data_IF_795206601487
#
_entry.id   IF_795206601487
#
_cell.length_a   1.000
_cell.length_b   1.000
_cell.length_c   1.000
_cell.angle_alpha   90.00
_cell.angle_beta   90.00
_cell.angle_gamma   90.00
#
_symmetry.space_group_name_H-M   'P 1'
#
loop_
_entity.id
_entity.type
_entity.pdbx_description
1 polymer ?
#
# COMPACT_ATOMS: atom_id res chain seq x y z
N UNK A 1 0.31 27.82 17.72
CA UNK A 1 1.52 26.84 16.85
C UNK A 1 1.28 25.50 17.15
N UNK A 2 0.60 24.82 18.42
CA UNK A 2 0.32 23.55 19.33
C UNK A 2 -0.88 22.99 18.35
N UNK A 3 -0.97 23.17 17.26
CA UNK A 3 -2.46 22.47 16.89
C UNK A 3 -2.02 21.73 15.36
N UNK A 4 -0.93 21.09 15.14
CA UNK A 4 0.23 20.59 14.04
C UNK A 4 0.19 19.29 14.68
N UNK A 5 0.69 18.93 15.81
CA UNK A 5 1.25 18.06 16.28
C UNK A 5 0.52 17.09 16.80
N UNK A 6 -0.76 17.08 16.65
CA UNK A 6 -1.87 16.14 17.75
C UNK A 6 -1.98 15.47 16.11
N UNK A 7 -1.60 15.60 14.87
CA UNK A 7 -2.52 14.79 13.93
C UNK A 7 -1.40 13.70 13.13
N UNK A 8 -0.55 14.07 13.70
CA UNK A 8 0.44 12.88 13.05
C UNK A 8 1.25 11.81 14.20
N UNK A 9 0.85 11.98 15.19
CA UNK A 9 0.80 11.33 16.14
C UNK A 9 -0.55 10.44 16.51
N UNK A 10 -1.41 10.45 16.27
CA UNK A 10 -2.65 9.22 16.81
C UNK A 10 -3.16 8.59 16.04
N UNK A 11 -2.57 8.40 15.00
CA UNK A 11 -3.41 7.31 13.56
C UNK A 11 -2.09 6.40 14.07
N UNK A 12 -1.19 6.56 14.10
CA UNK A 12 0.13 5.13 13.66
C UNK A 12 0.08 4.36 15.28
N UNK A 13 -0.41 4.41 16.13
CA UNK A 13 -0.46 3.87 17.58
C UNK A 13 -1.66 2.47 17.54
N UNK A 14 -1.97 2.20 16.72
CA UNK A 14 -3.25 1.25 17.13
C UNK A 14 -3.15 -0.33 16.44
N UNK A 15 -2.22 -0.16 15.06
CA UNK A 15 -2.42 -1.48 14.76
C UNK A 15 -1.27 -2.64 14.24
N UNK A 16 -0.24 -2.42 15.74
CA UNK A 16 0.02 -3.93 16.11
C UNK A 16 -0.68 -5.15 16.54
N UNK A 17 -1.42 -5.44 15.34
CA UNK A 17 -2.23 -6.69 15.73
C UNK A 17 -2.97 -7.46 14.53
N UNK A 18 -2.76 -7.05 13.67
CA UNK A 18 -3.76 -7.09 12.32
C UNK A 18 -3.39 -8.06 11.55
N UNK A 19 -4.20 -8.82 10.97
CA UNK A 19 -3.61 -9.59 9.72
C UNK A 19 -3.50 -8.67 8.80
N UNK A 20 -1.60 -9.17 8.34
CA UNK A 20 -1.43 -7.84 7.34
C UNK A 20 -1.51 -8.41 6.05
N UNK A 21 -2.22 -7.78 5.57
CA UNK A 21 -2.97 -7.87 3.88
C UNK A 21 -1.40 -7.29 2.46
N UNK A 22 -1.45 -7.87 1.67
CA UNK A 22 -0.13 -7.45 0.65
C UNK A 22 -0.60 -5.66 0.69
N UNK A 23 -2.08 -5.19 0.55
CA UNK A 23 -1.97 -3.99 -0.17
C UNK A 23 -1.86 -2.95 0.73
N UNK A 24 -1.75 -2.91 2.50
CA UNK A 24 -1.20 -2.47 3.17
C UNK A 24 0.52 -2.48 3.36
N UNK A 25 0.85 -3.84 2.63
CA UNK A 25 2.58 -3.41 3.08
C UNK A 25 2.98 -2.59 1.41
N UNK A 26 2.04 -2.96 0.64
CA UNK A 26 2.74 -2.15 -0.60
C UNK A 26 2.82 -0.30 0.21
N UNK A 27 1.52 -0.26 0.63
CA UNK A 27 1.08 1.31 1.44
C UNK A 27 1.96 1.48 1.97
N UNK A 28 2.56 0.80 3.21
CA UNK A 28 3.48 1.14 4.15
C UNK A 28 5.02 1.34 3.39
N UNK A 29 5.40 0.72 2.38
CA UNK A 29 6.67 0.63 1.55
C UNK A 29 6.12 2.14 0.84
N UNK A 30 5.55 2.57 -0.11
CA UNK A 30 5.05 3.84 -0.22
C UNK A 30 5.51 4.85 0.28
N UNK A 31 5.42 4.98 1.65
CA UNK A 31 5.32 5.83 2.42
C UNK A 31 6.51 5.90 3.01
N UNK A 32 7.61 4.93 3.55
CA UNK A 32 9.07 4.65 3.75
C UNK A 32 9.88 5.29 2.75
N UNK A 33 9.70 4.84 1.32
CA UNK A 33 10.22 5.35 0.41
C UNK A 33 10.08 6.74 0.00
N UNK A 34 9.21 7.09 0.87
CA UNK A 34 8.60 8.67 0.15
C UNK A 34 8.10 8.37 -1.24
N UNK A 35 7.50 7.67 -1.62
CA UNK A 35 6.95 7.40 -3.17
C UNK A 35 5.56 7.87 -3.13
N UNK A 36 4.80 9.24 -3.79
CA UNK A 36 4.02 9.46 -3.63
C UNK A 36 2.85 8.15 -4.87
N UNK A 37 1.62 8.36 -3.98
CA UNK A 37 0.65 7.54 -4.83
C UNK A 37 0.09 8.27 -5.92
N UNK A 38 0.44 9.36 -6.03
CA UNK A 38 -0.16 9.46 -7.64
C UNK A 38 1.04 9.42 -8.78
N UNK A 39 2.23 9.34 -8.11
CA UNK A 39 3.59 8.60 -8.83
C UNK A 39 3.33 7.22 -9.76
N UNK A 40 2.84 6.37 -9.00
CA UNK A 40 2.70 5.54 -8.63
C UNK A 40 1.31 4.75 -9.66
N UNK A 41 0.67 5.98 -9.32
CA UNK A 41 -0.88 5.83 -10.36
C UNK A 41 -0.42 5.85 -11.89
N UNK A 42 0.44 7.28 -12.19
CA UNK A 42 1.07 7.69 -13.81
C UNK A 42 1.84 6.58 -13.97
N UNK A 43 2.52 5.61 -13.33
CA UNK A 43 3.65 4.79 -13.84
C UNK A 43 2.93 3.32 -14.33
N UNK A 44 1.90 3.06 -13.11
CA UNK A 44 0.94 1.69 -13.34
C UNK A 44 0.09 2.15 -14.76
N UNK A 45 -0.07 3.24 -14.88
CA UNK A 45 -1.91 3.16 -15.58
C UNK A 45 -3.21 2.68 -14.86
N UNK A 46 -2.85 3.04 -13.48
CA UNK A 46 -3.89 2.48 -12.79
C UNK A 46 -4.48 3.62 -11.90
N UNK A 47 -5.79 3.77 -12.33
CA UNK A 47 -6.30 5.45 -11.63
C UNK A 47 -5.82 5.44 -10.21
N UNK A 48 -5.83 6.65 -9.83
CA UNK A 48 -5.60 7.23 -8.17
C UNK A 48 -6.75 6.88 -7.58
N UNK A 49 -7.97 6.82 -7.77
CA UNK A 49 -9.19 6.56 -7.16
C UNK A 49 -9.78 4.32 -6.89
N UNK A 50 -8.80 4.05 -7.80
CA UNK A 50 -8.41 3.11 -8.03
C UNK A 50 -7.55 2.48 -7.00
N UNK A 51 -6.40 2.48 -7.23
CA UNK A 51 -5.53 2.16 -6.80
C UNK A 51 -5.52 2.52 -4.77
N UNK A 52 -6.45 4.15 -4.43
CA UNK A 52 -6.70 4.31 -2.98
C UNK A 52 -7.52 3.20 -2.61
N UNK A 53 -8.77 2.71 -3.27
CA UNK A 53 -9.67 1.52 -2.83
C UNK A 53 -8.57 0.43 -2.52
N UNK A 54 -7.79 0.16 -3.35
CA UNK A 54 -7.27 -1.15 -3.37
C UNK A 54 -6.45 -1.19 -2.23
N UNK A 55 -5.18 -0.21 -1.91
CA UNK A 55 -4.62 0.27 -1.15
C UNK A 55 -5.53 0.33 0.23
N UNK A 56 -6.66 1.03 0.26
CA UNK A 56 -7.53 0.63 1.56
C UNK A 56 -8.08 -0.14 2.12
N UNK A 57 -7.81 -1.53 1.43
CA UNK A 57 -8.26 -2.65 1.48
C UNK A 57 -10.13 -3.01 1.41
N UNK A 58 -10.39 -1.92 0.75
CA UNK A 58 -12.34 -1.54 0.20
C UNK A 58 -12.01 -2.52 -1.45
N UNK A 59 -10.94 -2.93 -1.94
CA UNK A 59 -10.81 -3.51 -3.26
C UNK A 59 -9.75 -4.58 -2.93
N UNK A 60 -9.65 -6.35 -4.07
CA UNK A 60 -8.24 -6.97 -3.87
C UNK A 60 -7.74 -6.49 -5.36
N UNK A 61 -6.34 -6.41 -5.05
CA UNK A 61 -5.56 -5.90 -6.58
C UNK A 61 -5.77 -7.53 -7.38
N UNK A 62 -6.03 -7.70 -8.94
CA UNK A 62 -6.05 -8.28 -9.50
C UNK A 62 -4.21 -8.70 -9.43
N UNK A 63 -4.01 -9.96 -9.97
CA UNK A 63 -2.85 -10.15 -10.18
C UNK A 63 -1.94 -9.28 -11.25
N UNK A 64 -2.38 -9.01 -11.89
CA UNK A 64 -1.49 -8.27 -13.33
C UNK A 64 -1.56 -6.73 -12.91
N UNK A 65 -2.15 -5.86 -11.95
CA UNK A 65 -2.37 -4.67 -11.05
C UNK A 65 -1.14 -5.25 -10.27
N UNK A 66 -0.88 -5.75 -9.29
CA UNK A 66 -0.13 -6.27 -8.60
C UNK A 66 1.45 -6.50 -9.22
N UNK A 67 1.60 -7.52 -10.02
CA UNK A 67 2.40 -7.37 -10.97
C UNK A 67 3.08 -5.71 -11.58
N UNK A 68 2.24 -5.28 -12.30
CA UNK A 68 2.37 -3.77 -12.51
C UNK A 68 3.08 -3.34 -11.44
N UNK A 69 2.51 -3.04 -10.42
CA UNK A 69 2.78 -2.01 -9.27
C UNK A 69 4.49 -2.82 -9.12
N UNK A 70 4.35 -3.68 -8.51
CA UNK A 70 5.77 -4.25 -8.41
C UNK A 70 6.88 -4.40 -9.69
N UNK A 71 6.14 -4.33 -10.73
CA UNK A 71 7.32 -3.75 -11.68
C UNK A 71 7.49 -2.09 -11.74
N UNK A 72 6.81 -1.20 -11.57
CA UNK A 72 6.75 0.22 -10.81
C UNK A 72 7.41 0.44 -9.91
N UNK A 73 7.38 -0.52 -9.07
CA UNK A 73 8.57 -0.28 -7.56
C UNK A 73 10.07 -0.68 -7.71
N UNK A 74 10.42 -1.35 -9.08
CA UNK A 74 11.49 -1.85 -9.28
C UNK A 74 11.42 -3.23 -7.91
N UNK A 75 10.63 -3.94 -7.44
CA UNK A 75 10.50 -4.93 -6.35
C UNK A 75 10.19 -6.20 -6.93
N UNK A 76 10.84 -7.17 -6.72
CA UNK A 76 10.09 -8.82 -6.72
C UNK A 76 8.70 -8.47 -6.72
N UNK A 77 7.85 -10.13 -7.08
CA UNK A 77 6.54 -10.31 -6.91
C UNK A 77 6.38 -11.14 -5.50
N UNK A 78 7.46 -11.74 -5.00
CA UNK A 78 7.57 -12.54 -3.83
C UNK A 78 7.80 -11.51 -2.66
N UNK A 79 7.43 -9.98 -3.05
CA UNK A 79 8.40 -8.72 -1.72
C UNK A 79 7.67 -8.74 -1.07
N UNK A 80 6.12 -8.69 -1.39
CA UNK A 80 4.96 -8.09 -1.07
C UNK A 80 3.63 -9.70 -0.31
N UNK A 81 4.03 -10.84 -1.17
CA UNK A 81 3.04 -11.79 -1.23
C UNK A 81 3.97 -12.58 -0.42
N UNK A 82 2.91 -13.25 1.09
CA UNK A 82 3.78 -14.35 1.93
C UNK A 82 2.51 -15.30 1.49
N UNK A 83 3.50 -16.90 2.14
CA UNK A 83 2.17 -18.09 1.88
C UNK A 83 1.71 -18.09 2.61
N UNK A 84 0.59 -18.73 2.48
CA UNK A 84 -0.82 -18.43 3.44
C UNK A 84 -1.08 -20.26 3.36
N UNK A 85 -1.99 -20.59 4.35
CA UNK A 85 -2.25 -21.89 4.62
C UNK A 85 -3.72 -21.29 3.55
N UNK A 86 -3.99 -22.93 2.69
CA UNK A 86 -5.08 -22.65 2.17
C UNK A 86 -6.40 -22.19 3.47
N UNK A 87 -7.48 -21.77 3.28
CA UNK A 87 -8.64 -21.33 4.27
C UNK A 87 -10.03 -22.10 4.01
#
# INVERSE_FOLDING_TARGET
MRRMLQRLGCQYRREVGKIVSEESEIKQYLKENGISQAWLSEKTKIPAGKLSFSLGGKRKLTLREYATICWALGVNTDKFLKPRMPV
#
